data_IF_825342531288
#
_entry.id   IF_825342531288
#
_cell.length_a   1.000
_cell.length_b   1.000
_cell.length_c   1.000
_cell.angle_alpha   90.00
_cell.angle_beta   90.00
_cell.angle_gamma   90.00
#
_symmetry.space_group_name_H-M   'P 1'
#
loop_
_entity.id
_entity.type
_entity.pdbx_description
1 polymer ?
#
# COMPACT_ATOMS: atom_id res chain seq x y z
N UNK A 1 16.33 4.41 7.80
CA UNK A 1 16.51 4.24 6.58
C UNK A 1 15.80 5.36 5.60
N UNK A 2 16.47 5.34 4.55
CA UNK A 2 15.91 6.43 3.63
C UNK A 2 15.39 5.60 2.93
N UNK A 3 13.94 6.46 2.22
CA UNK A 3 13.07 6.32 1.10
C UNK A 3 13.40 6.32 0.00
N UNK A 4 13.43 5.57 -0.97
CA UNK A 4 13.34 5.36 -2.75
C UNK A 4 12.04 6.37 -3.22
N UNK A 5 12.75 7.00 -4.26
CA UNK A 5 12.21 8.20 -5.16
C UNK A 5 11.84 8.01 -6.21
N UNK A 6 11.04 7.50 -6.86
CA UNK A 6 11.41 7.41 -8.83
C UNK A 6 10.18 7.96 -9.23
N UNK A 7 11.27 8.62 -9.87
CA UNK A 7 9.95 10.27 -10.29
C UNK A 7 9.47 9.59 -11.92
N UNK A 8 9.73 8.69 -12.16
CA UNK A 8 9.43 8.32 -13.40
C UNK A 8 7.68 7.77 -13.01
N UNK A 9 7.88 7.04 -11.73
CA UNK A 9 6.21 5.36 -11.88
C UNK A 9 5.80 6.32 -11.04
N UNK A 10 6.32 7.34 -9.95
CA UNK A 10 5.83 7.47 -8.56
C UNK A 10 5.19 8.74 -8.73
N UNK A 11 4.91 9.72 -9.23
CA UNK A 11 4.86 11.25 -9.62
C UNK A 11 3.75 10.96 -10.58
N UNK A 12 3.22 10.36 -10.77
CA UNK A 12 2.12 9.84 -11.81
C UNK A 12 0.82 9.51 -11.09
N UNK A 13 -0.41 9.38 -12.43
CA UNK A 13 -1.36 8.37 -11.96
C UNK A 13 -1.25 7.11 -11.30
N UNK A 14 -0.22 6.65 -11.65
CA UNK A 14 0.11 4.87 -11.62
C UNK A 14 1.02 4.75 -11.25
N UNK A 15 0.95 4.20 -9.69
CA UNK A 15 2.18 3.85 -9.06
C UNK A 15 2.51 2.11 -9.14
N UNK A 16 3.96 1.93 -9.07
CA UNK A 16 4.38 0.41 -9.30
C UNK A 16 5.77 0.43 -8.59
N UNK A 17 5.50 -0.33 -7.23
CA UNK A 17 6.83 -0.33 -6.99
C UNK A 17 6.77 -2.26 -7.06
N UNK A 18 8.83 -2.58 -6.61
CA UNK A 18 8.94 -4.19 -6.35
C UNK A 18 9.84 -3.62 -5.77
N UNK A 19 10.08 -5.43 -5.08
CA UNK A 19 11.29 -5.44 -4.27
C UNK A 19 11.42 -7.18 -3.65
N UNK A 20 12.79 -7.57 -4.45
CA UNK A 20 12.82 -8.68 -4.30
C UNK A 20 14.08 -8.82 -3.75
N UNK A 21 13.92 -10.31 -2.94
CA UNK A 21 15.28 -10.42 -2.50
C UNK A 21 15.77 -9.50 -1.65
N UNK A 22 15.20 -8.09 -0.82
CA UNK A 22 15.44 -6.99 -0.57
C UNK A 22 14.62 -6.52 0.41
N UNK A 23 15.07 -5.29 0.97
CA UNK A 23 14.41 -4.08 2.12
C UNK A 23 13.97 -3.19 1.53
N UNK A 24 13.21 -2.61 0.89
CA UNK A 24 13.08 -1.17 0.25
C UNK A 24 11.72 -0.15 0.81
N UNK A 25 12.45 0.92 1.01
CA UNK A 25 11.32 2.02 1.51
C UNK A 25 10.87 2.53 0.67
N UNK A 26 9.77 2.95 0.01
CA UNK A 26 9.30 3.87 -1.16
C UNK A 26 8.10 5.10 -0.43
N UNK A 27 8.41 6.26 -0.56
CA UNK A 27 7.70 7.54 -0.52
C UNK A 27 7.22 8.20 -1.59
N UNK A 28 5.83 8.28 -1.55
CA UNK A 28 5.25 8.34 -2.86
C UNK A 28 4.59 9.75 -2.50
N UNK A 29 4.81 10.88 -3.75
CA UNK A 29 4.73 12.28 -3.24
C UNK A 29 3.56 12.35 -4.44
N UNK A 30 3.34 11.68 -5.24
CA UNK A 30 2.15 12.05 -6.04
C UNK A 30 0.98 12.41 -6.17
N UNK A 31 0.32 13.63 -6.32
CA UNK A 31 -1.08 14.16 -5.99
C UNK A 31 -2.27 14.00 -7.30
N UNK A 32 -2.26 12.71 -7.95
CA UNK A 32 -3.01 12.55 -8.60
C UNK A 32 -2.80 10.80 -8.86
N UNK A 33 -2.54 10.33 -7.66
CA UNK A 33 -2.54 8.33 -7.54
C UNK A 33 -4.51 8.07 -8.09
N UNK A 34 -4.36 7.30 -9.27
CA UNK A 34 -5.23 6.45 -9.80
C UNK A 34 -5.07 5.01 -9.39
N UNK A 35 -4.28 4.83 -9.52
CA UNK A 35 -3.65 2.93 -9.37
C UNK A 35 -2.33 2.80 -8.24
N UNK A 36 -2.37 1.73 -7.35
CA UNK A 36 -1.41 1.37 -7.33
C UNK A 36 -0.96 -0.06 -7.37
N UNK A 37 0.23 -0.19 -7.55
CA UNK A 37 0.54 -2.02 -7.96
C UNK A 37 2.12 -2.53 -7.18
N UNK A 38 1.60 -3.68 -6.07
CA UNK A 38 2.97 -3.64 -5.44
C UNK A 38 3.45 -5.01 -5.37
N UNK A 39 4.51 -5.44 -5.69
CA UNK A 39 4.68 -6.85 -5.83
C UNK A 39 6.14 -7.03 -5.09
N UNK A 40 6.31 -7.96 -3.93
CA UNK A 40 7.33 -8.56 -3.03
C UNK A 40 7.50 -9.69 -2.95
N UNK A 41 9.01 -10.50 -2.97
CA UNK A 41 9.26 -11.61 -3.01
C UNK A 41 10.45 -11.19 -1.75
N UNK A 42 10.42 -12.21 -1.03
CA UNK A 42 11.95 -12.97 -0.26
C UNK A 42 12.32 -11.33 0.62
N UNK A 43 11.45 -10.70 0.90
CA UNK A 43 11.90 -9.43 1.89
C UNK A 43 11.07 -8.74 2.51
N UNK A 44 11.52 -6.89 2.76
CA UNK A 44 9.97 -6.48 3.08
C UNK A 44 10.20 -5.06 2.20
N UNK A 45 8.81 -4.74 2.26
CA UNK A 45 8.47 -3.86 1.40
C UNK A 45 7.90 -2.46 2.45
N UNK A 46 8.03 -1.04 2.53
CA UNK A 46 7.39 -0.53 3.11
C UNK A 46 6.77 0.68 1.93
N UNK A 47 5.83 1.02 2.14
CA UNK A 47 5.39 1.94 1.40
C UNK A 47 4.51 3.19 2.22
N UNK A 48 5.33 4.31 1.56
CA UNK A 48 4.51 5.54 2.57
C UNK A 48 3.44 6.11 1.42
N UNK A 49 2.34 6.59 1.18
CA UNK A 49 1.76 7.27 0.94
C UNK A 49 0.76 8.08 1.56
N UNK A 50 1.80 8.83 2.92
CA UNK A 50 1.16 9.70 3.64
C UNK A 50 1.29 11.09 3.22
N UNK A 51 2.16 11.32 2.09
CA UNK A 51 2.42 12.54 1.27
C UNK A 51 1.73 12.66 -0.30
N UNK A 52 0.86 11.56 -0.46
CA UNK A 52 0.55 11.23 -1.42
C UNK A 52 -0.98 11.93 -1.20
N UNK A 53 -1.86 12.41 -2.22
CA UNK A 53 -2.70 13.03 -3.03
C UNK A 53 -3.73 11.50 -4.41
N UNK A 54 -5.04 11.56 -4.16
CA UNK A 54 -5.22 10.65 -4.92
C UNK A 54 -6.81 11.21 -6.08
N UNK A 55 -6.07 10.76 -6.82
CA UNK A 55 -7.44 11.29 -8.21
C UNK A 55 -8.76 11.40 -8.27
N UNK A 56 -9.50 10.18 -7.30
CA UNK A 56 -11.11 9.75 -6.87
C UNK A 56 -10.82 9.12 -5.36
N UNK A 57 -11.61 9.13 -5.15
CA UNK A 57 -12.29 8.71 -3.83
C UNK A 57 -12.57 7.30 -3.75
N UNK A 58 -12.11 6.25 -5.01
CA UNK A 58 -11.74 4.85 -4.84
C UNK A 58 -10.78 4.64 -5.90
N UNK A 59 -9.60 3.92 -4.96
CA UNK A 59 -8.65 3.77 -5.47
C UNK A 59 -8.46 2.30 -5.64
N UNK A 60 -7.88 1.39 -6.69
CA UNK A 60 -7.50 0.51 -7.01
C UNK A 60 -5.94 -0.05 -6.61
N UNK A 61 -6.11 -1.02 -5.19
CA UNK A 61 -4.81 -1.57 -5.21
C UNK A 61 -4.12 -2.94 -5.41
N UNK A 62 -3.36 -3.19 -6.03
CA UNK A 62 -3.00 -4.19 -6.26
C UNK A 62 -1.48 -4.88 -5.32
N UNK A 63 -1.73 -5.79 -4.69
CA UNK A 63 -0.42 -6.26 -4.50
C UNK A 63 -0.21 -7.79 -4.16
N UNK A 64 0.64 -8.16 -4.62
CA UNK A 64 1.33 -9.70 -4.82
C UNK A 64 2.12 -9.95 -4.13
N UNK A 65 2.19 -10.72 -2.68
CA UNK A 65 3.36 -10.69 -2.18
C UNK A 65 3.63 -12.04 -1.06
N UNK A 66 5.09 -12.50 -1.12
CA UNK A 66 5.09 -14.50 -0.95
C UNK A 66 6.74 -13.67 -0.05
N UNK A 67 6.60 -14.50 1.11
CA UNK A 67 7.74 -14.29 1.78
C UNK A 67 8.59 -13.41 2.83
N UNK A 68 7.63 -12.47 3.21
CA UNK A 68 7.97 -11.60 4.02
C UNK A 68 7.08 -10.35 4.59
N UNK A 69 7.03 -9.56 4.43
CA UNK A 69 6.60 -8.47 5.29
C UNK A 69 6.42 -7.14 4.12
N UNK A 70 5.21 -6.50 4.18
CA UNK A 70 4.86 -5.66 3.65
C UNK A 70 4.04 -4.33 4.47
N UNK A 71 4.59 -3.29 5.01
CA UNK A 71 4.16 -2.00 5.54
C UNK A 71 3.03 -1.05 4.13
N UNK A 72 2.32 -0.91 4.81
CA UNK A 72 1.68 0.41 3.94
C UNK A 72 1.03 1.47 4.60
N UNK A 73 1.61 2.51 4.88
CA UNK A 73 0.86 4.14 5.88
C UNK A 73 0.23 4.64 4.36
N UNK A 74 -0.92 4.77 5.36
CA UNK A 74 -2.12 5.66 4.69
C UNK A 74 -2.23 7.51 5.03
N UNK A 75 -2.09 7.99 4.24
CA UNK A 75 -3.04 9.12 4.96
C UNK A 75 -3.91 9.43 5.57
N UNK A 76 -4.20 10.33 6.36
CA UNK A 76 -4.65 10.37 7.27
C UNK A 76 -6.93 10.22 7.15
N UNK A 77 -6.95 10.78 6.14
CA UNK A 77 -8.36 10.57 6.04
C UNK A 77 -8.88 9.21 5.03
N UNK A 78 -8.12 8.77 5.06
CA UNK A 78 -7.61 7.35 4.00
C UNK A 78 -8.18 5.89 4.77
N UNK A 79 -8.85 5.09 4.15
CA UNK A 79 -9.42 3.79 4.75
C UNK A 79 -8.99 2.60 3.79
N UNK A 80 -7.97 1.45 4.23
CA UNK A 80 -7.71 0.40 3.39
C UNK A 80 -8.85 -0.71 3.41
N UNK A 81 -9.57 -0.97 1.97
CA UNK A 81 -10.35 -2.07 2.34
C UNK A 81 -9.56 -3.57 2.18
N UNK A 82 -9.55 -4.46 2.94
CA UNK A 82 -8.76 -5.52 3.02
C UNK A 82 -9.02 -6.75 2.36
N UNK A 83 -11.02 -6.32 2.06
CA UNK A 83 -11.72 -7.73 2.12
C UNK A 83 -11.27 -8.97 0.81
N UNK A 84 -10.45 -7.72 -0.34
CA UNK A 84 -10.40 -8.52 -1.56
C UNK A 84 -9.21 -9.02 -2.03
N UNK A 85 -8.22 -9.12 -0.64
CA UNK A 85 -7.28 -9.76 -1.01
C UNK A 85 -7.01 -11.41 -0.28
N UNK A 86 -6.55 -12.18 -0.72
CA UNK A 86 -6.16 -13.57 -0.59
C UNK A 86 -4.90 -13.61 0.14
N UNK A 87 -5.32 -14.42 1.64
CA UNK A 87 -4.19 -14.15 2.44
C UNK A 87 -3.48 -15.48 3.01
N UNK A 88 -3.24 -16.80 2.15
CA UNK A 88 -2.81 -18.04 3.30
C UNK A 88 -2.06 -17.78 3.40
N UNK A 89 -1.36 -18.66 4.70
CA UNK A 89 -0.77 -18.74 5.95
C UNK A 89 0.23 -17.37 6.19
N UNK A 90 -0.62 -16.27 5.76
CA UNK A 90 -0.80 -15.04 6.30
C UNK A 90 -1.16 -13.85 7.09
N UNK A 91 -0.63 -13.03 7.60
CA UNK A 91 -1.65 -12.05 8.54
C UNK A 91 -2.03 -11.18 7.76
N UNK A 92 -2.94 -10.07 8.47
CA UNK A 92 -3.41 -8.63 7.78
C UNK A 92 -3.87 -7.88 9.08
N UNK A 93 -3.13 -7.13 9.25
CA UNK A 93 -3.92 -5.42 10.73
C UNK A 93 -3.59 -4.85 10.12
N UNK A 94 -4.41 -4.10 10.58
CA UNK A 94 -4.80 -2.22 9.94
C UNK A 94 -5.09 -1.74 11.41
N UNK A 95 -4.25 -0.48 11.39
CA UNK A 95 -4.39 0.06 12.53
C UNK A 95 -5.46 1.30 12.70
N UNK A 96 -6.28 0.93 11.91
CA UNK A 96 -7.31 2.30 11.94
C UNK A 96 -8.84 1.33 11.33
N UNK A 97 -9.94 1.66 12.13
CA UNK A 97 -11.09 1.30 11.32
C UNK A 97 -11.96 2.67 11.14
N UNK A 98 -12.68 2.18 9.72
CA UNK A 98 -13.27 3.41 8.92
C UNK A 98 -14.09 4.13 10.31
N UNK A 99 -14.82 3.49 11.37
CA UNK A 99 -15.68 3.95 12.70
C UNK A 99 -14.79 5.26 13.16
N UNK A 100 -13.35 5.21 13.18
CA UNK A 100 -12.66 5.83 14.29
C UNK A 100 -12.41 7.47 13.05
N UNK A 101 -12.67 7.63 11.80
CA UNK A 101 -13.45 8.60 11.00
C UNK A 101 -14.17 9.54 10.65
N UNK A 102 -14.21 11.15 10.97
CA UNK A 102 -15.43 11.89 10.99
C UNK A 102 -15.92 11.47 9.56
N UNK A 103 -14.48 11.75 8.59
CA UNK A 103 -15.30 11.62 7.18
C UNK A 103 -13.98 11.14 6.61
N UNK A 104 -14.24 10.13 5.60
CA UNK A 104 -13.57 9.20 4.30
C UNK A 104 -13.81 9.55 3.76
N UNK A 105 -12.25 10.60 3.05
CA UNK A 105 -12.39 10.75 1.92
C UNK A 105 -11.64 9.90 0.32
N UNK A 106 -10.57 8.99 0.84
CA UNK A 106 -11.10 7.92 -0.02
C UNK A 106 -10.88 6.36 0.52
N UNK A 107 -11.12 5.44 -0.48
CA UNK A 107 -10.87 4.09 0.08
C UNK A 107 -9.92 3.51 -0.90
N UNK A 108 -9.02 2.88 -0.45
CA UNK A 108 -8.74 1.93 -1.30
C UNK A 108 -8.87 0.76 -1.26
N UNK A 109 -8.86 0.14 -2.39
CA UNK A 109 -9.30 -1.21 -2.59
C UNK A 109 -7.98 -2.18 -2.38
N UNK A 110 -8.03 -3.25 -1.96
CA UNK A 110 -6.65 -4.02 -1.69
C UNK A 110 -7.28 -5.22 -2.57
N UNK A 111 -6.84 -5.72 -3.66
CA UNK A 111 -6.83 -7.27 -4.22
C UNK A 111 -5.29 -7.96 -4.32
N UNK A 112 -5.33 -9.02 -4.82
CA UNK A 112 -4.16 -9.90 -5.12
C UNK A 112 -4.12 -11.07 -4.17
N UNK A 113 -2.78 -11.25 -3.58
CA UNK A 113 -2.43 -12.54 -2.77
C UNK A 113 -1.42 -11.93 -1.91
N UNK A 114 -1.56 -12.55 -0.62
CA UNK A 114 -0.18 -13.08 0.01
C UNK A 114 -0.33 -14.11 0.07
N UNK A 115 1.28 -14.56 0.39
CA UNK A 115 1.65 -15.94 0.66
C UNK A 115 2.43 -15.87 1.96
N UNK A 116 2.61 -16.44 2.86
CA UNK A 116 3.39 -16.39 3.96
C UNK A 116 3.99 -15.26 4.48
N UNK A 117 3.12 -14.13 4.50
CA UNK A 117 3.54 -12.91 4.59
C UNK A 117 2.90 -11.56 5.63
N UNK A 118 3.50 -11.11 6.14
CA UNK A 118 2.45 -10.11 7.18
C UNK A 118 2.72 -8.97 6.69
N UNK A 119 0.80 -8.48 6.52
CA UNK A 119 0.60 -6.91 6.06
C UNK A 119 0.39 -6.06 6.92
N UNK A 120 0.98 -4.78 7.24
CA UNK A 120 0.56 -3.80 8.20
C UNK A 120 0.37 -2.76 7.66
N UNK A 121 -0.91 -1.93 7.82
CA UNK A 121 -1.34 -0.83 7.69
C UNK A 121 -1.53 0.08 8.36
N UNK A 122 -0.95 1.76 8.43
CA UNK A 122 -0.87 1.79 9.51
C UNK A 122 -1.47 3.62 9.18
N UNK A 123 -1.24 4.29 9.62
CA UNK A 123 -1.95 5.94 9.62
C UNK A 123 -0.69 6.91 10.02
#
# INVERSE_FOLDING_TARGET
>A
KDYKVNKNDQEGPHISVKTYMAEDRYRIYSQEVETVDMNMAFGELWLDLSQASFASSQVAVHLDAKFGEVHIRLPHACVMDTTGISHPLSSVKVDRFESDLEQVETRLHLSGSLFCTELEVEY
#
